data_IF_259863856913
#
_entry.id   IF_259863856913
#
_cell.length_a   1.000
_cell.length_b   1.000
_cell.length_c   1.000
_cell.angle_alpha   90.00
_cell.angle_beta   90.00
_cell.angle_gamma   90.00
#
_symmetry.space_group_name_H-M   'P 1'
#
loop_
_entity.id
_entity.type
_entity.pdbx_description
1 polymer ?
#
# COMPACT_ATOMS: atom_id res chain seq x y z
N UNK A 1 -5.46 -15.97 -20.39
CA UNK A 1 -4.39 -14.79 -20.13
C UNK A 1 -4.11 -14.38 -21.45
N UNK A 2 -4.35 -13.21 -21.81
CA UNK A 2 -3.16 -12.59 -23.23
C UNK A 2 -2.22 -12.10 -22.67
N UNK A 3 -1.08 -12.11 -23.82
CA UNK A 3 0.34 -11.64 -23.30
C UNK A 3 0.58 -10.36 -22.87
N UNK A 4 0.01 -9.58 -22.79
CA UNK A 4 -0.42 -8.18 -22.23
C UNK A 4 -0.38 -8.67 -20.40
N UNK A 5 -1.97 -9.45 -20.47
CA UNK A 5 -2.11 -9.34 -18.94
C UNK A 5 -1.28 -10.73 -18.42
N UNK A 6 -0.82 -11.03 -18.65
CA UNK A 6 0.39 -11.97 -18.12
C UNK A 6 1.54 -11.02 -17.87
N UNK A 7 1.72 -9.85 -18.73
CA UNK A 7 3.30 -9.07 -18.30
C UNK A 7 2.42 -7.81 -17.17
N UNK A 8 1.28 -7.33 -17.24
CA UNK A 8 0.59 -6.72 -16.31
C UNK A 8 0.66 -7.56 -15.15
N UNK A 9 0.26 -8.71 -14.59
CA UNK A 9 0.44 -9.54 -13.52
C UNK A 9 1.91 -9.55 -13.02
N UNK A 10 2.82 -9.74 -13.95
CA UNK A 10 4.20 -9.94 -13.55
C UNK A 10 4.44 -8.60 -12.59
N UNK A 11 4.42 -7.50 -13.23
CA UNK A 11 4.79 -6.21 -13.17
C UNK A 11 3.99 -6.15 -11.71
N UNK A 12 2.63 -6.42 -11.73
CA UNK A 12 2.13 -6.03 -10.59
C UNK A 12 2.50 -6.79 -9.34
N UNK A 13 2.65 -8.19 -9.66
CA UNK A 13 3.80 -8.64 -8.11
C UNK A 13 4.77 -8.67 -7.77
N UNK A 14 5.78 -7.95 -8.64
CA UNK A 14 6.74 -7.66 -8.29
C UNK A 14 6.54 -6.52 -7.17
N UNK A 15 5.54 -5.50 -7.96
CA UNK A 15 5.62 -4.07 -7.43
C UNK A 15 4.70 -4.14 -6.02
N UNK A 16 4.12 -4.94 -5.83
CA UNK A 16 3.19 -5.21 -4.66
C UNK A 16 4.27 -6.03 -4.02
N UNK A 17 5.31 -6.69 -3.70
CA UNK A 17 6.46 -7.53 -3.18
C UNK A 17 7.40 -5.81 -2.80
N UNK A 18 7.52 -4.79 -3.52
CA UNK A 18 8.19 -3.60 -3.09
C UNK A 18 7.30 -3.44 -1.84
N UNK A 19 5.72 -3.32 -1.90
CA UNK A 19 5.27 -2.48 -1.29
C UNK A 19 5.12 -3.19 0.15
N UNK A 20 4.88 -4.05 -0.06
CA UNK A 20 5.28 -5.05 1.03
C UNK A 20 6.63 -4.84 2.03
N UNK A 21 7.71 -5.10 1.70
CA UNK A 21 8.37 -4.69 2.01
C UNK A 21 8.90 -3.07 2.58
N UNK A 22 8.02 -2.38 1.66
CA UNK A 22 8.19 -0.91 1.89
C UNK A 22 7.08 -0.71 3.91
N UNK A 23 6.08 -1.51 3.30
CA UNK A 23 5.02 -1.37 5.08
C UNK A 23 6.05 -2.38 5.87
N UNK A 24 6.65 -3.33 5.91
CA UNK A 24 7.20 -3.47 6.90
C UNK A 24 8.31 -2.71 7.55
N UNK A 25 9.39 -2.24 6.58
CA UNK A 25 10.32 -1.26 7.02
C UNK A 25 9.37 0.21 8.10
N UNK A 26 8.37 0.16 7.37
CA UNK A 26 7.60 1.25 8.10
C UNK A 26 7.04 0.64 9.76
N UNK A 27 6.60 -0.61 9.37
CA UNK A 27 6.13 -1.03 10.61
C UNK A 27 7.13 -1.10 11.67
N UNK A 28 8.53 -1.71 11.08
CA UNK A 28 9.65 -1.89 12.31
C UNK A 28 10.22 -0.33 12.65
N UNK A 29 9.48 0.67 12.03
CA UNK A 29 9.75 2.12 12.38
C UNK A 29 8.96 2.34 13.47
N UNK A 30 7.56 2.17 13.70
CA UNK A 30 6.72 2.04 14.36
C UNK A 30 7.22 2.00 15.32
N UNK A 31 8.10 0.41 15.47
CA UNK A 31 7.68 -0.46 16.54
C UNK A 31 9.32 -0.47 16.98
N UNK A 32 10.06 0.79 16.41
CA UNK A 32 11.53 0.96 17.15
C UNK A 32 12.52 -0.15 16.93
N UNK A 33 12.42 -0.94 15.64
CA UNK A 33 13.00 -1.94 15.58
C UNK A 33 14.01 -2.01 14.09
N UNK A 34 13.34 -1.02 13.69
CA UNK A 34 14.29 0.07 12.05
C UNK A 34 15.13 1.20 12.81
N UNK A 35 16.60 0.52 12.75
CA UNK A 35 17.81 1.06 13.00
C UNK A 35 18.80 1.95 11.81
N UNK A 36 18.03 3.39 11.64
CA UNK A 36 18.67 4.08 10.49
C UNK A 36 20.36 4.38 10.38
N UNK A 37 20.94 3.49 9.36
CA UNK A 37 22.23 4.25 9.14
C UNK A 37 22.68 5.36 8.93
N UNK A 38 21.79 6.71 8.77
CA UNK A 38 22.57 7.90 8.57
C UNK A 38 22.90 8.22 9.43
N UNK A 39 22.56 7.79 10.81
CA UNK A 39 22.87 8.50 11.99
C UNK A 39 24.34 8.01 12.46
N UNK A 40 25.24 6.65 11.46
CA UNK A 40 26.12 6.14 11.44
C UNK A 40 27.26 7.27 10.94
N UNK A 41 26.43 7.85 9.67
CA UNK A 41 27.58 8.62 8.53
C UNK A 41 27.83 9.80 9.02
N UNK A 42 26.84 10.11 9.51
CA UNK A 42 26.64 11.79 10.15
C UNK A 42 27.71 11.58 11.40
N UNK A 43 27.97 10.72 12.42
CA UNK A 43 28.77 10.50 13.61
C UNK A 43 30.30 10.86 13.42
N UNK A 44 30.12 10.26 12.05
CA UNK A 44 31.92 10.48 11.27
C UNK A 44 32.09 11.37 10.72
N UNK A 45 31.15 12.56 10.55
CA UNK A 45 31.69 14.03 9.46
C UNK A 45 31.05 14.81 10.81
N UNK A 46 30.34 15.18 11.81
CA UNK A 46 29.85 16.21 12.53
C UNK A 46 28.78 14.79 13.62
N UNK A 47 29.70 15.44 15.16
CA UNK A 47 29.13 14.75 16.06
C UNK A 47 27.73 15.15 16.86
N UNK A 48 27.37 16.24 15.91
CA UNK A 48 25.93 16.71 16.65
C UNK A 48 24.82 15.43 16.43
N UNK A 49 24.52 15.42 17.65
CA UNK A 49 23.35 14.18 17.73
C UNK A 49 21.74 14.96 17.22
N UNK A 50 21.76 13.85 16.18
CA UNK A 50 20.67 13.91 14.91
C UNK A 50 19.17 14.24 16.08
N UNK A 51 18.67 15.37 15.61
CA UNK A 51 17.18 15.57 16.08
C UNK A 51 16.23 14.81 15.53
N UNK A 52 15.96 13.54 16.03
CA UNK A 52 14.81 12.73 15.59
C UNK A 52 13.54 13.16 15.41
N UNK A 53 13.70 14.15 16.64
CA UNK A 53 12.47 14.62 16.92
C UNK A 53 12.13 16.37 15.71
N UNK A 54 13.36 16.69 15.36
CA UNK A 54 13.06 17.91 14.22
C UNK A 54 12.72 17.09 12.65
N UNK A 55 12.90 15.89 12.87
CA UNK A 55 12.78 14.88 11.83
C UNK A 55 12.35 13.35 12.16
N UNK A 56 11.04 13.18 12.34
CA UNK A 56 10.48 11.99 12.38
C UNK A 56 10.48 11.39 10.70
N UNK A 57 11.51 9.89 11.31
CA UNK A 57 12.25 9.32 9.70
C UNK A 57 10.64 8.23 9.18
N UNK A 58 10.18 8.35 10.26
CA UNK A 58 8.73 7.21 10.03
C UNK A 58 7.57 8.37 9.70
N UNK A 59 7.51 9.71 9.60
CA UNK A 59 6.72 10.39 8.68
C UNK A 59 7.00 10.76 6.59
N UNK A 60 8.47 10.59 7.01
CA UNK A 60 9.11 10.60 5.74
C UNK A 60 8.68 8.83 4.60
N UNK A 61 8.81 8.02 5.68
CA UNK A 61 8.86 6.59 5.57
C UNK A 61 7.06 6.40 4.93
N UNK A 62 5.98 7.15 5.92
CA UNK A 62 4.39 7.02 5.72
C UNK A 62 4.58 7.53 4.51
N UNK A 63 5.32 9.12 3.88
CA UNK A 63 4.78 9.63 2.31
C UNK A 63 5.02 8.47 1.79
N UNK A 64 6.35 7.85 2.17
CA UNK A 64 6.73 6.59 0.51
C UNK A 64 5.69 5.81 0.34
N UNK A 65 5.15 5.06 1.64
CA UNK A 65 4.57 4.40 1.37
C UNK A 65 3.18 4.95 0.92
N UNK A 66 2.40 5.65 1.12
CA UNK A 66 1.00 6.41 0.17
C UNK A 66 1.57 6.23 -1.21
N UNK A 67 2.29 7.16 -1.61
CA UNK A 67 2.75 7.43 -2.59
C UNK A 67 3.25 6.21 -3.37
N UNK A 68 3.88 5.02 -2.92
CA UNK A 68 3.87 3.83 -3.50
C UNK A 68 2.87 3.07 -3.52
N UNK A 69 1.95 3.12 -2.59
CA UNK A 69 0.61 2.05 -2.46
C UNK A 69 -0.34 2.68 -3.87
N UNK A 70 -0.37 4.64 -4.26
CA UNK A 70 -1.21 4.91 -5.15
C UNK A 70 -0.46 4.12 -6.67
N UNK A 71 0.35 3.93 -6.39
CA UNK A 71 1.07 3.11 -8.04
C UNK A 71 0.80 1.92 -8.51
N UNK A 72 -0.09 0.99 -7.56
CA UNK A 72 -0.75 -0.28 -7.39
C UNK A 72 -2.20 -0.12 -7.48
N UNK A 73 -2.73 0.96 -7.26
CA UNK A 73 -3.84 1.34 -7.91
C UNK A 73 -4.69 2.67 -8.62
N UNK A 74 -3.46 2.66 -9.42
CA UNK A 74 -3.64 3.96 -10.60
C UNK A 74 -4.64 3.56 -11.52
N UNK A 75 -5.22 4.53 -11.64
CA UNK A 75 -6.62 3.64 -12.59
C UNK A 75 -6.52 4.85 -14.07
N UNK A 76 -5.63 5.30 -14.37
CA UNK A 76 -5.10 5.61 -15.98
C UNK A 76 -4.90 4.96 -16.76
N UNK A 77 -4.95 4.64 -18.13
CA UNK A 77 -4.85 3.66 -18.92
C UNK A 77 -3.45 3.31 -19.06
N UNK A 78 -2.47 4.07 -18.83
CA UNK A 78 -1.11 3.72 -18.85
C UNK A 78 -0.43 3.07 -16.99
N UNK A 79 -1.75 3.23 -16.57
CA UNK A 79 -1.48 2.77 -14.97
C UNK A 79 -2.10 1.26 -14.64
N UNK A 80 -1.09 1.14 -13.66
CA UNK A 80 -1.22 -0.27 -12.76
C UNK A 80 -1.84 -0.17 -12.06
N UNK A 81 -3.36 -1.23 -11.97
CA UNK A 81 -4.52 -1.15 -11.33
C UNK A 81 -4.53 -2.70 -10.96
N UNK A 82 -4.04 -2.98 -9.53
CA UNK A 82 -4.15 -4.23 -8.68
C UNK A 82 -5.60 -5.07 -8.49
N UNK A 83 -6.58 -3.95 -8.84
CA UNK A 83 -8.03 -4.51 -8.35
C UNK A 83 -8.35 -5.43 -9.88
N UNK A 84 -7.98 -4.66 -11.10
CA UNK A 84 -8.27 -4.62 -12.32
C UNK A 84 -7.29 -5.90 -12.42
N UNK A 85 -5.92 -6.30 -12.61
CA UNK A 85 -5.25 -7.03 -12.16
C UNK A 85 -5.97 -8.57 -11.42
N UNK A 86 -6.42 -8.16 -10.22
CA UNK A 86 -6.75 -9.81 -9.69
C UNK A 86 -8.22 -10.16 -9.98
N UNK A 87 -9.56 -9.08 -10.64
CA UNK A 87 -10.45 -9.56 -10.67
C UNK A 87 -10.03 -10.08 -12.38
N UNK A 88 -8.81 -10.16 -13.18
CA UNK A 88 -8.61 -11.12 -14.48
C UNK A 88 -8.01 -12.27 -14.03
N UNK A 89 -7.34 -12.12 -12.93
CA UNK A 89 -6.97 -13.66 -12.64
C UNK A 89 -7.72 -14.43 -11.59
N UNK A 90 -8.35 -13.66 -10.56
CA UNK A 90 -8.97 -14.62 -9.48
C UNK A 90 -10.54 -14.04 -9.70
N UNK A 91 -11.12 -13.89 -10.89
CA UNK A 91 -12.44 -13.78 -11.03
C UNK A 91 -13.70 -14.48 -10.32
N UNK A 92 -13.53 -15.15 -9.12
CA UNK A 92 -14.36 -16.35 -8.26
C UNK A 92 -14.04 -15.50 -7.01
N UNK A 93 -12.87 -14.30 -6.90
CA UNK A 93 -12.84 -13.42 -5.95
C UNK A 93 -13.50 -12.05 -5.80
N UNK A 94 -14.14 -11.80 -7.17
CA UNK A 94 -14.78 -10.47 -7.14
C UNK A 94 -15.37 -10.02 -6.06
N UNK A 95 -16.28 -11.10 -5.30
CA UNK A 95 -16.98 -10.02 -3.93
C UNK A 95 -15.93 -9.63 -2.99
N UNK A 96 -14.83 -10.14 -2.82
CA UNK A 96 -13.67 -9.88 -2.15
C UNK A 96 -13.21 -8.51 -2.19
N UNK A 97 -12.48 -8.57 -3.91
CA UNK A 97 -12.39 -7.90 -4.15
C UNK A 97 -12.86 -6.49 -4.74
N UNK A 98 -13.87 -6.26 -4.65
CA UNK A 98 -15.28 -5.25 -4.69
C UNK A 98 -15.10 -4.38 -3.43
N UNK A 99 -15.11 -5.58 -2.37
CA UNK A 99 -15.41 -5.09 -1.44
C UNK A 99 -14.25 -4.05 -0.79
N UNK A 100 -12.87 -4.21 -1.28
CA UNK A 100 -11.69 -3.66 -0.64
C UNK A 100 -11.63 -2.86 -0.88
N UNK A 101 -11.75 -2.52 -2.98
CA UNK A 101 -11.93 -1.36 -4.18
C UNK A 101 -12.62 -0.50 -3.51
N UNK A 102 -13.90 -0.70 -2.99
CA UNK A 102 -15.04 0.34 -2.36
C UNK A 102 -14.24 1.22 -1.25
N UNK A 103 -13.56 0.36 -0.22
CA UNK A 103 -12.73 1.27 0.86
C UNK A 103 -11.12 2.51 0.11
N UNK A 104 -10.83 1.73 -1.00
CA UNK A 104 -9.95 2.33 -1.22
C UNK A 104 -10.06 3.48 -2.49
N UNK A 105 -11.15 3.02 -2.84
CA UNK A 105 -11.60 4.30 -4.07
C UNK A 105 -11.82 5.61 -4.11
N UNK A 106 -12.54 5.92 -2.87
CA UNK A 106 -12.35 7.57 -1.78
C UNK A 106 -11.25 8.37 -1.92
N UNK A 107 -9.83 7.19 -1.69
CA UNK A 107 -8.19 7.98 -1.80
C UNK A 107 -8.21 8.43 -2.95
N UNK A 108 -8.21 7.27 -3.77
CA UNK A 108 -7.86 7.49 -5.07
C UNK A 108 -7.00 8.53 -5.58
N UNK A 109 -7.77 9.99 -6.06
CA UNK A 109 -7.75 10.78 -6.41
C UNK A 109 -6.92 12.13 -5.74
N UNK A 110 -6.98 11.67 -4.63
CA UNK A 110 -6.03 12.85 -3.55
C UNK A 110 -5.01 11.56 -3.46
N UNK A 111 -4.70 10.78 -3.27
CA UNK A 111 -3.96 9.83 -3.57
C UNK A 111 -2.45 10.35 -4.64
N UNK A 112 -3.21 10.60 -5.87
CA UNK A 112 -2.49 11.26 -6.62
C UNK A 112 -1.77 12.04 -6.99
N UNK A 113 -2.49 13.18 -6.47
CA UNK A 113 -2.15 14.59 -5.83
C UNK A 113 -0.93 14.30 -4.97
N UNK A 114 -1.26 13.69 -3.73
CA UNK A 114 0.13 13.60 -2.89
C UNK A 114 1.24 13.20 -3.45
N UNK A 115 1.22 12.29 -4.23
CA UNK A 115 2.10 11.18 -5.30
C UNK A 115 2.62 12.11 -5.97
N UNK A 116 2.18 12.72 -6.68
CA UNK A 116 2.69 14.16 -7.12
C UNK A 116 3.55 15.37 -6.80
N UNK A 117 3.18 15.38 -5.49
CA UNK A 117 3.45 16.94 -4.62
C UNK A 117 4.43 16.18 -3.44
N UNK A 118 4.51 15.49 -2.87
CA UNK A 118 5.59 14.95 -1.62
C UNK A 118 5.70 13.34 -1.89
N UNK A 119 5.30 12.66 -2.87
CA UNK A 119 5.59 11.05 -3.07
C UNK A 119 7.06 11.41 -3.63
N UNK A 120 6.97 11.53 -4.92
CA UNK A 120 8.27 11.16 -5.91
C UNK A 120 8.42 12.66 -6.83
N UNK A 121 7.66 13.74 -6.59
CA UNK A 121 7.96 14.55 -7.58
C UNK A 121 8.03 15.73 -6.49
N UNK A 122 8.91 16.65 -6.52
CA UNK A 122 8.73 17.88 -5.62
C UNK A 122 7.96 19.36 -6.08
N UNK A 123 7.76 20.04 -4.86
CA UNK A 123 6.90 21.23 -5.39
C UNK A 123 7.50 22.25 -5.34
N UNK A 124 7.50 23.33 -6.60
CA UNK A 124 8.93 24.68 -6.13
C UNK A 124 8.03 25.34 -4.66
N UNK A 125 6.64 24.96 -4.34
CA UNK A 125 6.28 26.38 -3.21
C UNK A 125 5.74 25.04 -2.25
N UNK A 126 5.50 25.73 -0.74
CA UNK A 126 4.75 25.65 0.01
C UNK A 126 3.47 25.09 -0.38
N UNK A 127 2.83 26.38 -0.93
CA UNK A 127 1.01 26.11 -1.42
C UNK A 127 1.02 25.25 -2.41
N UNK A 128 2.17 24.85 -3.06
CA UNK A 128 1.56 23.50 -3.78
C UNK A 128 2.00 22.33 -3.46
N UNK A 129 2.39 22.31 -2.32
CA UNK A 129 2.67 21.04 -1.53
C UNK A 129 1.63 21.01 -0.52
N UNK A 130 1.11 22.31 -0.02
CA UNK A 130 -0.30 22.29 1.10
C UNK A 130 -1.53 21.12 0.51
N UNK A 131 -1.96 21.53 -1.04
CA UNK A 131 -2.95 20.82 -1.26
C UNK A 131 -2.85 19.79 -1.69
N UNK A 132 -1.38 18.86 -1.74
CA UNK A 132 -1.55 17.11 -1.16
C UNK A 132 -1.86 16.83 0.16
N UNK A 133 -2.12 17.75 1.12
CA UNK A 133 -2.43 17.52 2.65
C UNK A 133 -4.02 17.54 2.41
N UNK A 134 -4.54 17.76 1.39
CA UNK A 134 -6.00 17.89 1.44
C UNK A 134 -6.69 16.44 1.72
N UNK A 135 -5.58 15.90 1.31
CA UNK A 135 -5.94 14.39 1.46
C UNK A 135 -6.59 14.41 2.92
N UNK A 136 -6.12 14.68 3.87
CA UNK A 136 -6.01 14.57 5.39
C UNK A 136 -7.04 16.01 6.13
N UNK A 137 -7.66 16.55 5.10
CA UNK A 137 -8.88 17.11 5.92
C UNK A 137 -10.24 16.59 5.31
N UNK A 138 -10.35 15.48 4.24
CA UNK A 138 -11.05 14.65 4.39
C UNK A 138 -11.28 13.28 5.04
N UNK A 139 -9.91 12.80 5.12
CA UNK A 139 -9.80 11.91 5.22
C UNK A 139 -8.54 11.38 6.58
N UNK A 140 -9.06 10.62 7.81
CA UNK A 140 -7.77 10.27 8.75
C UNK A 140 -6.34 9.78 7.94
N UNK A 141 -5.57 9.97 8.66
CA UNK A 141 -4.47 8.87 7.96
C UNK A 141 -4.64 7.49 8.66
N UNK A 142 -5.69 7.15 9.84
CA UNK A 142 -5.83 5.81 10.28
C UNK A 142 -6.59 5.44 8.71
N UNK A 143 -7.61 5.87 8.15
CA UNK A 143 -8.43 5.46 7.31
C UNK A 143 -7.77 5.12 6.04
N UNK A 144 -7.01 6.10 5.91
CA UNK A 144 -6.27 5.45 4.66
C UNK A 144 -5.28 4.50 4.77
N UNK A 145 -4.50 4.67 6.14
CA UNK A 145 -3.72 3.53 6.30
C UNK A 145 -4.43 1.91 6.83
N UNK A 146 -5.87 1.42 7.48
CA UNK A 146 -6.53 0.85 7.25
C UNK A 146 -6.84 0.46 6.17
N UNK A 147 -7.07 0.75 4.62
CA UNK A 147 -7.68 0.70 3.27
C UNK A 147 -6.26 -0.06 3.00
N UNK A 148 -5.24 0.74 3.27
CA UNK A 148 -3.81 -0.14 2.60
C UNK A 148 -3.37 -1.30 3.32
N UNK A 149 -4.06 -1.85 4.71
CA UNK A 149 -4.05 -2.73 5.22
C UNK A 149 -4.81 -3.92 4.70
N UNK A 150 -6.13 -3.22 4.38
CA UNK A 150 -6.75 -4.56 3.59
C UNK A 150 -6.37 -4.88 2.23
N UNK A 151 -6.11 -3.81 1.56
CA UNK A 151 -5.33 -4.63 0.35
C UNK A 151 -4.13 -5.26 -0.06
N UNK A 152 -3.44 -5.17 1.18
CA UNK A 152 -2.41 -5.76 1.32
C UNK A 152 -2.63 -7.28 2.03
N UNK A 153 -3.57 -7.23 2.60
CA UNK A 153 -4.11 -8.24 3.09
C UNK A 153 -4.92 -9.58 1.91
N UNK A 154 -5.68 -9.02 1.46
CA UNK A 154 -5.99 -9.24 0.22
C UNK A 154 -5.53 -10.13 -0.90
N UNK A 155 -4.36 -9.17 -1.11
CA UNK A 155 -3.27 -9.66 -2.64
C UNK A 155 -2.23 -10.32 -1.97
N UNK A 156 -1.98 -10.38 -0.31
CA UNK A 156 -1.14 -12.04 -0.09
C UNK A 156 -2.18 -12.95 0.04
N UNK A 157 -2.96 -13.14 0.47
CA UNK A 157 -4.54 -14.06 1.19
C UNK A 157 -4.87 -14.73 -0.75
N UNK A 158 -5.07 -13.82 -1.92
CA UNK A 158 -4.92 -14.05 -3.38
C UNK A 158 -3.68 -14.78 -3.87
N UNK A 159 -2.57 -14.66 -3.30
CA UNK A 159 -1.36 -15.02 -3.97
C UNK A 159 -1.12 -16.20 -3.27
N UNK A 160 -1.42 -16.13 -1.61
CA UNK A 160 -1.06 -17.58 -0.81
C UNK A 160 -2.21 -18.98 -1.29
N UNK A 161 -2.97 -18.01 -1.84
CA UNK A 161 -4.33 -19.00 -1.92
C UNK A 161 -3.90 -20.06 -3.92
N UNK A 162 -3.06 -18.91 -4.19
CA UNK A 162 -2.84 -19.68 -5.70
C UNK A 162 -1.48 -20.60 -5.49
N UNK A 163 -0.21 -19.93 -4.55
CA UNK A 163 0.77 -21.01 -4.20
C UNK A 163 0.11 -22.33 -3.67
N UNK A 164 -0.56 -22.15 -3.12
CA UNK A 164 -0.84 -22.81 -1.72
C UNK A 164 -1.81 -24.46 -2.79
N UNK A 165 -2.32 -24.14 -3.76
CA UNK A 165 -3.13 -24.68 -4.88
C UNK A 165 -1.59 -25.67 -6.02
N UNK A 166 -0.85 -25.10 -6.12
CA UNK A 166 -0.04 -25.21 -6.68
C UNK A 166 0.87 -26.34 -6.39
N UNK A 167 1.10 -25.62 -5.02
CA UNK A 167 1.72 -27.23 -3.69
C UNK A 167 0.59 -28.19 -3.77
N UNK A 168 -0.71 -28.30 -4.00
CA UNK A 168 -1.75 -29.12 -3.52
C UNK A 168 -1.87 -29.36 -1.68
N UNK A 169 -1.43 -27.79 -1.09
CA UNK A 169 -1.95 -27.89 0.36
C UNK A 169 -2.91 -27.47 0.83
N UNK A 170 -3.94 -28.32 1.43
CA UNK A 170 -5.56 -27.99 1.39
C UNK A 170 -5.21 -27.05 2.96
N UNK A 171 -4.64 -27.30 3.74
CA UNK A 171 -4.60 -26.50 4.87
C UNK A 171 -4.45 -25.38 4.75
N UNK A 172 -3.05 -25.18 3.55
CA UNK A 172 -2.84 -23.66 3.16
C UNK A 172 -3.82 -22.72 2.52
N UNK A 173 -4.36 -23.89 1.99
CA UNK A 173 -5.85 -23.36 0.90
C UNK A 173 -6.68 -22.74 2.05
N UNK A 174 -6.95 -23.25 2.74
CA UNK A 174 -8.06 -22.73 3.91
C UNK A 174 -8.03 -22.09 4.61
N UNK A 175 -6.19 -21.86 4.78
CA UNK A 175 -5.97 -20.44 5.64
C UNK A 175 -6.38 -19.17 5.06
N UNK A 176 -5.95 -19.23 3.30
CA UNK A 176 -5.42 -18.09 2.60
C UNK A 176 -6.61 -18.12 2.52
N UNK A 177 -7.73 -18.63 2.17
CA UNK A 177 -9.46 -18.62 2.07
C UNK A 177 -9.79 -17.87 3.56
N UNK A 178 -9.81 -18.15 4.40
CA UNK A 178 -10.29 -17.13 5.42
C UNK A 178 -9.57 -15.43 5.54
N UNK A 179 -8.39 -15.27 5.41
CA UNK A 179 -7.70 -14.31 5.10
C UNK A 179 -8.43 -13.25 4.16
N UNK A 180 -8.86 -14.16 3.00
CA UNK A 180 -9.45 -13.31 2.43
C UNK A 180 -10.92 -13.00 2.40
N UNK A 181 -12.01 -13.84 3.34
CA UNK A 181 -12.60 -13.69 3.80
C UNK A 181 -12.63 -12.87 4.88
N UNK A 182 -11.75 -12.74 5.69
CA UNK A 182 -11.57 -11.44 6.98
C UNK A 182 -11.19 -10.25 6.28
N UNK A 183 -10.58 -10.08 5.27
CA UNK A 183 -10.50 -8.61 4.31
C UNK A 183 -11.99 -7.99 4.01
N UNK A 184 -12.74 -8.79 3.42
CA UNK A 184 -13.51 -8.78 3.03
C UNK A 184 -14.77 -8.39 4.03
N UNK A 185 -14.94 -8.99 4.82
CA UNK A 185 -15.61 -8.64 6.32
C UNK A 185 -15.28 -7.23 6.41
N UNK A 186 -13.90 -7.49 6.89
CA UNK A 186 -13.53 -5.85 7.82
C UNK A 186 -14.10 -4.35 6.76
N UNK A 187 -13.62 -4.59 5.56
CA UNK A 187 -13.67 -3.56 4.37
C UNK A 187 -15.64 -3.33 4.35
N UNK A 188 -15.99 -4.57 4.35
CA UNK A 188 -18.07 -4.27 4.51
C UNK A 188 -18.04 -3.76 5.59
N UNK A 189 -17.72 -4.28 7.10
CA UNK A 189 -18.01 -3.85 8.31
C UNK A 189 -17.38 -2.15 8.51
N UNK A 190 -16.41 -1.68 7.79
CA UNK A 190 -16.43 -0.43 8.03
C UNK A 190 -17.12 0.36 7.02
N UNK A 191 -17.67 0.27 6.14
CA UNK A 191 -18.97 0.68 5.27
C UNK A 191 -20.19 0.60 5.98
N UNK A 192 -20.12 0.30 7.19
CA UNK A 192 -21.72 0.64 7.85
C UNK A 192 -21.46 1.12 9.07
N UNK A 193 -20.43 1.66 9.13
CA UNK A 193 -19.94 2.85 10.31
C UNK A 193 -19.39 4.04 9.65
N UNK A 194 -19.68 4.28 8.51
CA UNK A 194 -18.90 5.48 7.76
C UNK A 194 -20.26 6.43 7.39
#
# INVERSE_FOLDING_TARGET
>A
MNATEHEELRIFAERFMHFMNLWTIYKDMLTGHYKPSYGEMLTAEDPRPIDNRKWPVNITMMFVLYAYFYSLIEDSDEGLNGFRVWREVWPQEKAAIDAVEARVGPFRDRLRLFRNRMGFHGSRTRSHEAAAFELFDKHTGTEVFDAMRLFKHLGAGLLGLDRAAVQKNLQEQQRFREWIDEAASAAIAQSQTA
#
